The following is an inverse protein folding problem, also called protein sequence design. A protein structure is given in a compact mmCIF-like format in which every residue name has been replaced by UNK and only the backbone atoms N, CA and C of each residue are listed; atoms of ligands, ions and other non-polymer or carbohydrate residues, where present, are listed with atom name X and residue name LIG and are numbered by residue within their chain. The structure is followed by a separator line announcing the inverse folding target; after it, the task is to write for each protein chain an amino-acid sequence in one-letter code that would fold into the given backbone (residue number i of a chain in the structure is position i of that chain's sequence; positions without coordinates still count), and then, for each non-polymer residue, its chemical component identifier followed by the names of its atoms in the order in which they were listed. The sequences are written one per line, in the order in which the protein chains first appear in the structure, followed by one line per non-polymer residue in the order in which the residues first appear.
data_IF_131902132296
#
_entry.id   IF_131902132296
#
_cell.length_a   1.000
_cell.length_b   1.000
_cell.length_c   1.000
_cell.angle_alpha   90.00
_cell.angle_beta   90.00
_cell.angle_gamma   90.00
#
_symmetry.space_group_name_H-M   'P 1'
#
loop_
_entity.id
_entity.type
_entity.pdbx_description
1 polymer ?
#
# COMPACT_ATOMS: atom_id res chain seq x y z
N UNK A 1 -18.34 8.69 -26.66
CA UNK A 1 -17.70 8.23 -26.07
C UNK A 1 -17.59 8.63 -24.83
N UNK A 2 -18.15 9.07 -23.57
CA UNK A 2 -18.09 10.11 -22.13
C UNK A 2 -16.37 9.82 -21.96
N UNK A 3 -15.87 10.97 -21.50
CA UNK A 3 -14.86 11.05 -21.01
C UNK A 3 -14.57 10.54 -19.69
N UNK A 4 -14.18 9.74 -19.29
CA UNK A 4 -14.22 8.73 -17.64
C UNK A 4 -13.43 10.21 -16.84
N UNK A 5 -14.04 10.61 -16.45
CA UNK A 5 -13.89 11.83 -15.20
C UNK A 5 -12.46 11.50 -14.65
N UNK A 6 -11.57 12.01 -14.80
CA UNK A 6 -9.58 12.12 -14.58
C UNK A 6 -10.01 12.80 -13.14
N UNK A 7 -9.97 11.52 -12.42
CA UNK A 7 -9.83 11.50 -10.78
C UNK A 7 -10.48 10.81 -10.20
N UNK A 8 -12.16 9.87 -10.45
CA UNK A 8 -12.35 9.00 -9.71
C UNK A 8 -11.86 7.87 -9.65
N UNK A 9 -11.94 7.14 -8.21
CA UNK A 9 -11.26 6.19 -7.79
C UNK A 9 -12.36 4.53 -8.40
N UNK A 10 -11.36 3.71 -9.00
CA UNK A 10 -12.04 2.60 -9.84
C UNK A 10 -12.36 1.44 -8.62
N UNK A 11 -11.24 1.15 -8.09
CA UNK A 11 -11.61 0.10 -6.79
C UNK A 11 -12.43 0.32 -5.53
N UNK A 12 -13.01 0.31 -5.16
CA UNK A 12 -14.72 0.40 -3.72
C UNK A 12 -14.06 -0.68 -2.86
N UNK A 13 -13.36 0.10 -1.55
CA UNK A 13 -13.12 -1.05 -0.86
C UNK A 13 -12.27 -1.48 -0.68
N UNK A 14 -12.08 -3.45 -0.36
CA UNK A 14 -11.31 -4.26 -0.82
C UNK A 14 -12.04 -5.32 -0.86
N UNK A 15 -11.60 -5.84 -2.43
CA UNK A 15 -11.77 -6.61 -3.23
C UNK A 15 -10.84 -7.85 -3.23
N UNK A 16 -11.51 -9.41 -2.82
CA UNK A 16 -10.57 -10.41 -3.24
C UNK A 16 -11.00 -11.07 -3.97
N UNK A 17 -10.08 -11.68 -4.75
CA UNK A 17 -10.11 -12.74 -5.80
C UNK A 17 -9.05 -13.57 -5.38
N UNK A 18 -9.37 -14.97 -5.64
CA UNK A 18 -8.30 -15.97 -6.21
C UNK A 18 -7.92 -17.08 -7.49
N UNK A 19 -7.10 -17.05 -7.50
CA UNK A 19 -6.88 -18.01 -8.86
C UNK A 19 -7.33 -19.64 -8.91
N UNK A 20 -7.91 -19.54 -9.98
CA UNK A 20 -8.39 -20.96 -10.41
C UNK A 20 -7.70 -22.43 -9.84
N UNK A 21 -6.37 -21.67 -10.24
CA UNK A 21 -5.42 -23.24 -10.22
C UNK A 21 -4.47 -23.17 -8.98
N UNK A 22 -4.67 -22.20 -7.64
CA UNK A 22 -4.20 -22.09 -6.50
C UNK A 22 -4.97 -22.06 -5.59
N UNK A 23 -5.55 -23.05 -5.22
CA UNK A 23 -6.79 -22.41 -4.03
C UNK A 23 -6.35 -21.76 -2.42
N UNK A 24 -4.59 -21.85 -2.56
CA UNK A 24 -4.03 -21.31 -1.55
C UNK A 24 -3.72 -19.96 -1.60
N UNK A 25 -3.52 -19.11 -2.43
CA UNK A 25 -3.20 -17.90 -3.11
C UNK A 25 -4.67 -17.01 -2.78
N UNK A 26 -5.00 -16.05 -2.11
CA UNK A 26 -5.86 -14.90 -2.02
C UNK A 26 -5.10 -13.96 -2.23
N UNK A 27 -5.81 -13.17 -3.18
CA UNK A 27 -5.35 -11.92 -3.86
C UNK A 27 -6.43 -10.58 -2.87
N UNK A 28 -5.84 -9.41 -2.67
CA UNK A 28 -6.39 -8.55 -2.04
C UNK A 28 -6.17 -7.26 -3.01
N UNK A 29 -6.89 -6.72 -3.50
CA UNK A 29 -7.21 -5.58 -4.32
C UNK A 29 -7.69 -4.63 -3.58
N UNK A 30 -6.97 -3.54 -2.94
CA UNK A 30 -7.46 -2.03 -1.82
C UNK A 30 -7.33 -0.95 -2.85
N UNK A 31 -8.48 -0.48 -2.11
CA UNK A 31 -9.25 1.12 -2.98
C UNK A 31 -7.65 1.88 -2.68
N UNK A 32 -7.45 2.28 -3.75
CA UNK A 32 -6.15 3.72 -3.85
C UNK A 32 -6.49 4.77 -2.99
N UNK A 33 -5.56 5.87 -2.60
CA UNK A 33 -6.08 6.93 -1.85
C UNK A 33 -6.49 8.33 -2.63
N UNK A 34 -6.05 8.15 -4.02
CA UNK A 34 -6.63 9.11 -5.07
C UNK A 34 -8.55 8.60 -4.76
N UNK A 35 -8.76 8.33 -3.91
CA UNK A 35 -10.53 8.36 -3.65
C UNK A 35 -10.86 9.72 -3.06
N UNK A 36 -10.49 10.88 -3.70
CA UNK A 36 -10.76 12.01 -3.69
C UNK A 36 -12.57 12.14 -3.12
N UNK A 37 -13.49 10.63 -3.68
CA UNK A 37 -15.14 10.98 -3.71
C UNK A 37 -15.09 10.52 -2.07
N UNK A 38 -14.12 10.64 -0.66
CA UNK A 38 -14.15 10.10 0.13
C UNK A 38 -13.72 11.40 1.13
N UNK A 39 -13.69 12.52 0.74
CA UNK A 39 -13.46 13.46 1.07
C UNK A 39 -12.73 13.63 2.09
N UNK A 40 -12.48 14.00 3.68
CA UNK A 40 -12.30 13.91 4.65
C UNK A 40 -12.18 12.93 5.69
N UNK A 41 -12.46 11.70 5.13
CA UNK A 41 -12.90 10.15 5.86
C UNK A 41 -11.71 9.42 5.22
N UNK A 42 -11.07 10.24 4.02
CA UNK A 42 -10.43 9.11 2.98
C UNK A 42 -9.14 8.52 3.70
N UNK A 43 -8.50 9.48 4.48
CA UNK A 43 -7.26 8.83 4.84
C UNK A 43 -7.30 8.01 6.02
N UNK A 44 -8.42 8.40 7.04
CA UNK A 44 -8.62 7.26 7.55
C UNK A 44 -9.58 6.00 7.15
N UNK A 45 -10.15 6.20 6.15
CA UNK A 45 -10.48 4.81 4.99
C UNK A 45 -9.16 3.97 4.48
N UNK A 46 -8.28 4.67 4.61
CA UNK A 46 -6.93 4.31 3.70
C UNK A 46 -5.95 3.16 4.71
N UNK A 47 -5.78 4.15 6.02
CA UNK A 47 -5.51 3.76 6.91
C UNK A 47 -6.49 2.34 7.60
N UNK A 48 -7.37 2.71 7.84
CA UNK A 48 -8.15 0.89 7.96
C UNK A 48 -7.66 -0.11 7.24
N UNK A 49 -7.92 0.45 5.64
CA UNK A 49 -8.42 -1.01 4.54
C UNK A 49 -6.54 -1.30 4.82
N UNK A 50 -5.39 -0.71 4.56
CA UNK A 50 -4.12 -0.58 4.39
C UNK A 50 -4.15 -1.93 6.12
N UNK A 51 -4.01 -1.52 7.23
CA UNK A 51 -4.03 -1.90 8.12
C UNK A 51 -4.78 -3.69 8.14
N UNK A 52 -6.33 -3.48 7.62
CA UNK A 52 -7.11 -5.07 7.69
C UNK A 52 -6.22 -5.77 6.33
N UNK A 53 -5.66 -5.09 5.60
CA UNK A 53 -5.07 -6.19 4.24
C UNK A 53 -3.62 -6.60 4.76
N UNK A 54 -2.97 -5.44 5.88
CA UNK A 54 -1.83 -6.11 6.44
C UNK A 54 -2.00 -7.05 7.28
N UNK A 55 -2.79 -7.35 8.35
CA UNK A 55 -2.86 -8.30 9.32
C UNK A 55 -3.84 -9.67 8.86
N UNK A 56 -4.01 -9.57 7.19
CA UNK A 56 -3.57 -11.03 6.90
C UNK A 56 -2.86 -11.27 5.72
N UNK A 57 -2.48 -10.80 5.13
CA UNK A 57 -1.20 -10.66 4.38
C UNK A 57 -0.21 -11.07 4.44
N UNK A 58 0.48 -12.63 4.06
CA UNK A 58 1.64 -12.71 4.15
C UNK A 58 2.66 -12.38 3.26
N UNK A 59 2.54 -11.42 2.23
CA UNK A 59 2.88 -10.50 1.47
C UNK A 59 1.97 -9.13 1.40
N UNK A 60 2.54 -7.96 1.15
CA UNK A 60 1.96 -6.68 1.12
C UNK A 60 2.56 -6.02 -0.17
N UNK A 61 2.09 -5.77 -1.15
CA UNK A 61 2.47 -5.53 -2.51
C UNK A 61 2.04 -3.47 -1.92
N UNK A 62 3.24 -2.99 -2.34
CA UNK A 62 3.52 -1.25 -2.07
C UNK A 62 3.10 -0.79 -3.30
N UNK A 63 2.25 -0.35 -4.12
CA UNK A 63 2.42 -0.06 -5.34
C UNK A 63 2.33 1.72 -5.29
N UNK A 64 3.29 2.08 -6.04
CA UNK A 64 3.98 4.09 -5.49
C UNK A 64 4.20 3.74 -6.64
N UNK A 65 4.27 5.45 -7.31
CA UNK A 65 5.40 6.10 -7.92
C UNK A 65 6.26 6.70 -7.08
N UNK A 66 7.14 7.13 -8.29
CA UNK A 66 8.49 7.32 -7.80
C UNK A 66 8.93 8.56 -7.34
N UNK A 67 7.78 9.55 -7.75
CA UNK A 67 7.62 11.28 -7.25
C UNK A 67 7.52 10.76 -5.81
N UNK A 68 6.57 10.06 -5.45
CA UNK A 68 5.96 9.79 -3.55
C UNK A 68 6.70 9.49 -3.37
N UNK A 69 8.47 9.11 -3.21
CA UNK A 69 9.56 8.53 -2.74
C UNK A 69 9.92 9.73 -1.35
N UNK A 70 9.85 9.64 -0.37
CA UNK A 70 10.27 10.46 0.47
C UNK A 70 8.97 12.08 1.26
N UNK A 71 8.12 11.79 -0.04
CA UNK A 71 7.14 12.77 0.26
C UNK A 71 6.13 12.06 1.76
N UNK A 72 6.59 12.71 2.93
CA UNK A 72 5.82 12.48 4.22
C UNK A 72 4.26 12.54 4.20
N UNK A 73 3.77 13.23 3.74
CA UNK A 73 2.11 13.57 3.18
C UNK A 73 1.77 13.04 2.24
N UNK A 74 2.31 12.16 1.50
CA UNK A 74 1.63 11.23 0.55
C UNK A 74 0.78 10.27 1.34
N UNK A 75 -0.08 9.32 0.00
CA UNK A 75 -0.63 8.31 0.07
C UNK A 75 0.08 7.50 1.03
N UNK A 76 1.13 6.85 0.45
CA UNK A 76 1.67 5.94 0.40
C UNK A 76 2.53 5.88 1.89
N UNK A 77 2.93 7.08 2.73
CA UNK A 77 3.40 6.98 3.63
C UNK A 77 2.43 6.82 4.84
N UNK A 78 1.23 7.30 4.48
CA UNK A 78 -0.07 7.00 5.26
C UNK A 78 -0.26 5.45 5.20
N UNK A 79 -0.04 4.74 4.18
CA UNK A 79 -0.76 3.51 4.05
C UNK A 79 0.82 2.96 4.87
N UNK A 80 2.57 2.73 4.81
CA UNK A 80 3.28 2.58 5.33
C UNK A 80 3.18 2.36 7.25
N UNK A 81 2.68 3.75 7.61
CA UNK A 81 2.02 3.79 8.71
C UNK A 81 1.15 2.71 9.45
N UNK A 82 0.01 2.65 8.43
CA UNK A 82 -1.06 1.67 9.31
C UNK A 82 -0.06 0.23 9.03
N UNK A 83 0.33 0.49 7.92
CA UNK A 83 1.46 -1.52 7.85
C UNK A 83 2.06 -1.94 9.27
N UNK A 84 2.85 -0.70 9.10
CA UNK A 84 3.78 -1.27 10.39
C UNK A 84 3.40 -1.17 11.34
N UNK A 85 2.31 -0.49 11.97
CA UNK A 85 1.30 -0.34 12.88
C UNK A 85 1.16 -1.68 13.13
N UNK A 86 0.50 -2.20 12.44
CA UNK A 86 -0.78 -3.42 12.94
C UNK A 86 0.71 -4.57 12.33
N UNK A 87 2.13 -4.88 11.77
CA UNK A 87 2.54 -5.48 12.50
C UNK A 87 3.13 -5.66 14.13
N UNK A 88 3.50 -4.55 14.51
CA UNK A 88 4.18 -3.75 15.78
C UNK A 88 2.54 -4.51 16.55
N UNK A 89 1.64 -4.68 16.66
CA UNK A 89 1.11 -4.69 17.07
C UNK A 89 0.68 -6.46 17.18
N UNK A 90 0.58 -7.15 16.06
CA UNK A 90 0.51 -9.19 16.56
C UNK A 90 2.51 -8.84 16.85
N UNK A 91 3.06 -8.54 16.55
CA UNK A 91 5.19 -8.14 17.36
C UNK A 91 4.17 -8.56 18.85
N UNK A 92 3.61 -7.19 19.39
CA UNK A 92 3.33 -7.32 20.96
C UNK A 92 2.50 -8.05 21.36
N UNK A 93 1.40 -9.31 20.54
CA UNK A 93 0.49 -10.17 21.00
C UNK A 93 1.34 -11.23 20.98
N UNK A 94 2.87 -11.56 21.05
CA UNK A 94 3.41 -12.72 20.87
C UNK A 94 3.13 -13.27 19.33
N UNK A 95 2.77 -12.98 18.56
CA UNK A 95 2.46 -13.51 17.30
C UNK A 95 3.72 -13.44 16.25
N UNK A 96 4.03 -14.17 15.74
CA UNK A 96 4.86 -14.28 14.59
C UNK A 96 4.16 -13.84 13.02
N UNK A 97 3.81 -12.93 12.84
CA UNK A 97 3.46 -12.32 11.60
C UNK A 97 4.20 -12.12 10.83
N UNK A 98 5.54 -13.02 9.86
CA UNK A 98 6.49 -12.17 8.98
C UNK A 98 5.86 -11.86 7.56
N UNK A 99 5.59 -10.68 7.65
CA UNK A 99 4.92 -10.15 6.04
C UNK A 99 5.96 -10.06 5.27
N UNK A 100 5.92 -10.14 4.02
CA UNK A 100 7.23 -9.48 2.60
C UNK A 100 6.71 -8.18 2.99
N UNK A 101 7.20 -7.33 2.39
CA UNK A 101 6.59 -5.86 1.92
C UNK A 101 7.62 -6.00 1.22
N UNK A 102 6.62 -5.86 -0.47
CA UNK A 102 7.48 -5.81 -1.31
C UNK A 102 6.94 -4.10 -2.30
N UNK A 103 7.77 -3.84 -2.14
CA UNK A 103 7.45 -2.21 -2.99
C UNK A 103 7.70 -2.52 -4.94
N UNK A 104 6.71 -1.99 -5.12
CA UNK A 104 7.00 -1.57 -6.65
C UNK A 104 6.78 -0.07 -6.85
N UNK A 105 7.90 0.37 -7.83
CA UNK A 105 7.91 1.68 -7.92
C UNK A 105 7.96 1.96 -9.49
N UNK A 106 7.23 2.79 -9.34
CA UNK A 106 6.60 3.39 -10.71
C UNK A 106 7.52 4.55 -11.57
N UNK A 107 7.18 4.86 -13.04
CA UNK A 107 8.24 6.07 -13.56
C UNK A 107 9.36 5.94 -13.03
N UNK A 108 10.54 5.21 -12.81
CA UNK A 108 11.60 5.98 -11.93
C UNK A 108 12.43 6.44 -13.23
N UNK A 109 13.14 7.94 -12.64
CA UNK A 109 13.69 8.36 -13.43
C UNK A 109 14.97 7.76 -14.26
N UNK A 110 15.37 8.33 -15.03
CA UNK A 110 16.60 7.31 -15.87
C UNK A 110 18.07 7.39 -15.13
N UNK A 111 18.06 8.85 -14.37
CA UNK A 111 19.27 8.83 -13.63
C UNK A 111 19.12 8.45 -12.17
N UNK A 112 18.02 7.86 -11.98
CA UNK A 112 17.58 7.22 -10.43
C UNK A 112 18.34 5.81 -10.46
N UNK A 113 19.05 5.63 -9.25
CA UNK A 113 19.86 4.64 -9.16
C UNK A 113 18.48 3.63 -8.02
N UNK A 114 18.76 2.09 -8.52
CA UNK A 114 18.03 1.18 -7.91
C UNK A 114 18.83 1.11 -6.36
N UNK A 115 20.06 1.70 -6.07
CA UNK A 115 20.37 1.81 -4.75
C UNK A 115 19.84 2.47 -4.24
N UNK A 116 19.68 4.18 -4.84
CA UNK A 116 19.35 5.29 -4.06
C UNK A 116 17.84 4.99 -3.82
N UNK A 117 17.20 4.83 -4.79
CA UNK A 117 15.27 4.11 -4.17
C UNK A 117 15.64 3.63 -2.86
N UNK A 118 16.32 2.15 -3.20
CA UNK A 118 16.52 1.13 -2.12
C UNK A 118 16.62 2.10 -0.36
N UNK A 119 17.83 2.80 -0.54
CA UNK A 119 18.17 3.48 0.65
C UNK A 119 17.03 4.45 0.74
N UNK A 120 16.20 5.44 0.36
CA UNK A 120 15.17 6.19 0.39
C UNK A 120 13.86 5.40 1.03
N UNK A 121 13.47 3.69 0.27
CA UNK A 121 12.85 2.96 1.12
C UNK A 121 12.34 2.59 2.41
N UNK A 122 14.16 2.56 2.76
CA UNK A 122 14.44 2.21 3.46
C UNK A 122 14.12 3.00 4.48
N UNK A 123 14.59 4.74 4.64
CA UNK A 123 14.82 5.40 5.37
C UNK A 123 13.09 5.77 5.36
N UNK A 124 12.13 5.94 4.93
CA UNK A 124 11.25 6.16 4.68
C UNK A 124 10.03 5.19 5.75
N UNK A 125 10.60 4.02 5.74
CA UNK A 125 10.08 3.01 6.25
C UNK A 125 10.59 2.40 7.96
N UNK A 126 11.66 3.28 8.15
CA UNK A 126 12.31 3.46 9.46
C UNK A 126 12.27 4.90 9.94
N UNK A 127 11.67 5.60 10.00
CA UNK A 127 10.70 7.00 10.86
C UNK A 127 9.43 6.62 11.47
#
# INVERSE_FOLDING_TARGET
AERGSIGSSTTKGIIASKPTENRLIVALDVEGADARDRGSSGKTFLTKCSGFAASLSDVVIVNMWHHDLGRVNSATYTCLEAIMNEQAKARRSGGSIKSLLLFVVHDVDEDSSSSSIKSRLVSDAQE
#
